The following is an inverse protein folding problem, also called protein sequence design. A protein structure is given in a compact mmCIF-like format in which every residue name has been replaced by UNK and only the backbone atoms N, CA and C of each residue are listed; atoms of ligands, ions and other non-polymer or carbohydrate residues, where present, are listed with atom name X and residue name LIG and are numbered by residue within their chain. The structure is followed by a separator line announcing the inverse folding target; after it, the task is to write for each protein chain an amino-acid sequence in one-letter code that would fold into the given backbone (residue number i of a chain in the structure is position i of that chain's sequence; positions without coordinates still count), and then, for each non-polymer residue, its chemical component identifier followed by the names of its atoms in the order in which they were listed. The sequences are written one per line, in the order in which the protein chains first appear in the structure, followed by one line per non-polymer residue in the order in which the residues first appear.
data_IF_267391632959
#
_entry.id   IF_267391632959
#
_cell.length_a   1.000
_cell.length_b   1.000
_cell.length_c   1.000
_cell.angle_alpha   90.00
_cell.angle_beta   90.00
_cell.angle_gamma   90.00
#
_symmetry.space_group_name_H-M   'P 1'
#
loop_
_entity.id
_entity.type
_entity.pdbx_description
1 polymer ?
#
# COMPACT_ATOMS: atom_id res chain seq x y z
N UNK A 1 -15.11 -1.59 -6.50
CA UNK A 1 -14.01 -2.32 -5.20
C UNK A 1 -13.01 -2.24 -5.32
N UNK A 2 -11.71 -1.56 -4.34
CA UNK A 2 -10.42 -2.28 -5.25
C UNK A 2 -9.90 -2.46 -4.01
N UNK A 3 -8.86 -3.80 -4.10
CA UNK A 3 -8.46 -4.29 -3.46
C UNK A 3 -6.88 -4.10 -2.98
N UNK A 4 -6.08 -4.17 -2.21
CA UNK A 4 -4.49 -3.96 -2.24
C UNK A 4 -3.91 -4.31 -1.07
N UNK A 5 -3.00 -5.31 -1.51
CA UNK A 5 -1.98 -5.86 -0.22
C UNK A 5 -1.95 -5.12 1.07
N UNK A 6 -1.93 -5.49 2.01
CA UNK A 6 -1.90 -4.66 3.44
C UNK A 6 -0.29 -4.88 3.94
N UNK A 7 0.70 -4.08 3.01
CA UNK A 7 1.85 -4.60 3.61
C UNK A 7 2.66 -3.17 4.51
N UNK A 8 3.40 -4.07 5.36
CA UNK A 8 4.10 -3.59 6.48
C UNK A 8 4.97 -2.29 6.01
N UNK A 9 4.75 -1.52 5.48
CA UNK A 9 5.31 -0.49 5.13
C UNK A 9 6.53 0.06 5.85
N UNK A 10 6.12 0.48 7.13
CA UNK A 10 7.08 0.44 8.41
C UNK A 10 7.67 -0.66 8.50
N UNK A 11 7.35 -1.42 8.34
CA UNK A 11 8.82 -3.01 8.56
C UNK A 11 9.48 -3.02 7.48
N UNK A 12 8.99 -2.37 6.18
CA UNK A 12 9.75 -2.92 4.68
C UNK A 12 10.84 -1.59 5.02
N UNK A 13 10.71 -0.15 5.64
CA UNK A 13 11.34 0.74 5.51
C UNK A 13 12.37 0.30 6.64
N UNK A 14 12.31 -0.64 7.77
CA UNK A 14 13.55 -0.91 8.42
C UNK A 14 14.51 -1.77 7.98
N UNK A 15 14.10 -2.44 6.86
CA UNK A 15 15.19 -3.51 6.45
C UNK A 15 15.83 -2.58 5.02
N UNK A 16 17.10 -2.33 5.53
CA UNK A 16 18.15 -1.75 4.42
C UNK A 16 18.89 -1.91 3.22
N UNK A 17 18.16 -2.87 3.05
CA UNK A 17 17.94 -3.75 1.67
C UNK A 17 17.02 -3.35 0.70
N UNK A 18 16.04 -3.18 0.90
CA UNK A 18 14.99 -2.81 0.30
C UNK A 18 13.91 -1.34 0.98
N UNK A 19 14.73 -0.65 1.94
CA UNK A 19 14.17 0.50 2.03
C UNK A 19 14.07 2.00 1.44
N UNK A 20 15.15 2.00 0.92
CA UNK A 20 15.37 2.72 -0.50
C UNK A 20 14.62 2.25 -1.84
N UNK A 21 13.82 1.30 -2.31
CA UNK A 21 13.41 0.99 -3.31
C UNK A 21 11.74 1.29 -3.31
N UNK A 22 11.36 1.26 -1.50
CA UNK A 22 10.31 1.30 -0.95
C UNK A 22 9.91 2.71 -0.92
N UNK A 23 11.02 3.72 -0.53
CA UNK A 23 10.92 4.76 -0.25
C UNK A 23 10.39 5.58 -1.89
N UNK A 24 11.72 5.57 -2.54
CA UNK A 24 11.68 5.60 -4.31
C UNK A 24 10.12 5.62 -4.51
N UNK A 25 9.34 4.10 -4.56
CA UNK A 25 8.14 3.56 -5.12
C UNK A 25 6.81 4.62 -4.41
N UNK A 26 7.34 5.50 -3.08
CA UNK A 26 6.26 6.06 -2.59
C UNK A 26 4.51 5.44 -2.28
N UNK A 27 5.04 4.07 -1.82
CA UNK A 27 3.99 3.07 -1.42
C UNK A 27 3.20 4.11 -0.52
N UNK A 28 3.44 4.41 0.75
CA UNK A 28 2.49 5.54 1.25
C UNK A 28 1.75 6.39 0.84
N UNK A 29 2.37 7.18 0.27
CA UNK A 29 1.50 8.48 -0.80
C UNK A 29 0.16 7.81 -1.70
N UNK A 30 0.96 6.72 -2.54
CA UNK A 30 0.01 5.88 -3.30
C UNK A 30 -1.50 5.54 -2.58
N UNK A 31 -1.45 4.32 -1.59
CA UNK A 31 -2.03 4.49 -0.35
C UNK A 31 -2.67 5.25 -0.08
N UNK A 32 -2.44 6.71 0.03
CA UNK A 32 -3.67 7.29 0.87
C UNK A 32 -3.99 7.98 -0.13
N UNK A 33 -3.69 8.31 -1.78
CA UNK A 33 -4.29 8.58 -2.74
C UNK A 33 -5.33 8.05 -3.20
N UNK A 34 -5.17 6.40 -3.05
CA UNK A 34 -5.81 5.75 -3.50
C UNK A 34 -7.05 5.33 -2.66
N UNK A 35 -7.16 5.74 -1.42
CA UNK A 35 -8.13 5.58 0.09
C UNK A 35 -8.91 7.07 -0.55
N UNK A 36 -7.83 7.80 -0.97
CA UNK A 36 -9.28 9.57 -1.23
C UNK A 36 -10.09 9.37 -2.04
N UNK A 37 -9.57 8.50 -3.62
CA UNK A 37 -10.45 8.06 -4.69
C UNK A 37 -10.86 7.63 -4.36
N UNK A 38 -10.92 6.61 -3.56
CA UNK A 38 -11.94 5.68 -3.56
C UNK A 38 -13.49 6.00 -2.47
N UNK A 39 -12.84 6.82 -1.32
CA UNK A 39 -13.80 7.63 -0.67
C UNK A 39 -14.46 8.74 -1.94
N UNK A 40 -13.93 9.72 -2.64
CA UNK A 40 -14.58 10.48 -3.70
C UNK A 40 -15.21 9.59 -4.46
N UNK A 41 -15.32 8.08 -4.74
CA UNK A 41 -15.95 7.95 -5.82
C UNK A 41 -16.93 6.91 -5.00
N UNK A 42 -17.11 6.98 -3.86
CA UNK A 42 -18.10 5.92 -2.90
C UNK A 42 -17.79 4.49 -3.42
N UNK A 43 -16.76 4.14 -3.85
CA UNK A 43 -15.90 2.81 -3.99
C UNK A 43 -15.03 2.31 -2.39
N UNK A 44 -15.09 1.30 -2.23
CA UNK A 44 -14.47 0.93 -1.12
C UNK A 44 -13.29 0.41 -1.34
N UNK A 45 -11.88 0.61 -0.76
CA UNK A 45 -11.05 0.13 -0.71
C UNK A 45 -10.61 -0.98 0.33
N UNK A 46 -10.35 -2.54 0.11
CA UNK A 46 -10.21 -3.52 0.59
C UNK A 46 -9.04 -3.80 0.97
N UNK A 47 -8.02 -3.67 2.06
CA UNK A 47 -6.69 -4.34 2.17
C UNK A 47 -7.18 -6.00 2.45
N UNK A 48 -6.26 -6.73 1.59
CA UNK A 48 -5.83 -7.99 1.98
C UNK A 48 -4.47 -8.60 2.31
N UNK A 49 -4.36 -9.50 3.41
CA UNK A 49 -3.14 -10.31 3.74
C UNK A 49 -2.39 -10.54 2.40
N UNK A 50 -0.97 -9.95 2.25
CA UNK A 50 -0.14 -9.98 0.94
C UNK A 50 0.30 -11.70 1.40
N UNK A 51 -0.03 -12.73 2.41
CA UNK A 51 0.56 -13.97 2.62
C UNK A 51 -0.40 -14.66 0.82
N UNK A 52 0.56 -15.04 0.02
CA UNK A 52 -0.03 -16.21 -0.93
C UNK A 52 -0.47 -15.76 -2.08
N UNK A 53 -0.22 -13.56 -2.19
CA UNK A 53 -0.57 -13.34 -3.30
C UNK A 53 0.42 -13.00 -4.85
N UNK A 54 1.39 -13.40 -4.88
CA UNK A 54 2.22 -13.05 -6.06
C UNK A 54 1.99 -13.72 -7.33
#
# INVERSE_FOLDING_TARGET
VIAVENLNIRGMLKNRKVSKSISDAGWGMFRNMLAYKCEKQGGVLIKVEPQYTS
#
